data_IF_897900339683
#
_entry.id   IF_897900339683
#
_cell.length_a   1.000
_cell.length_b   1.000
_cell.length_c   1.000
_cell.angle_alpha   90.00
_cell.angle_beta   90.00
_cell.angle_gamma   90.00
#
_symmetry.space_group_name_H-M   'P 1'
#
loop_
_entity.id
_entity.type
_entity.pdbx_description
1 polymer ?
#
# COMPACT_ATOMS: atom_id res chain seq x y z
N UNK A 1 -30.78 -4.01 3.94
CA UNK A 1 -29.60 -2.59 4.34
C UNK A 1 -28.92 -2.07 3.49
N UNK A 2 -28.48 -0.95 2.70
CA UNK A 2 -27.38 -0.42 1.94
C UNK A 2 -25.92 -0.26 2.38
N UNK A 3 -25.47 -1.33 1.86
CA UNK A 3 -23.54 -1.39 2.17
C UNK A 3 -23.30 0.20 2.82
N UNK A 4 -22.25 0.23 3.68
CA UNK A 4 -21.89 1.58 4.57
C UNK A 4 -20.82 2.00 3.24
N UNK A 5 -20.89 3.26 3.00
CA UNK A 5 -18.93 3.60 2.19
C UNK A 5 -17.98 3.99 3.45
N UNK A 6 -17.64 3.23 3.41
CA UNK A 6 -16.21 3.15 4.22
C UNK A 6 -14.80 2.28 3.83
N UNK A 7 -13.88 2.07 4.81
CA UNK A 7 -12.53 1.04 4.29
C UNK A 7 -12.74 0.15 5.14
N UNK A 8 -13.20 -1.30 4.48
CA UNK A 8 -12.87 -2.56 5.48
C UNK A 8 -11.09 -2.85 5.61
N UNK A 9 -10.86 -2.80 6.69
CA UNK A 9 -9.39 -3.32 6.85
C UNK A 9 -9.28 -5.12 7.00
N UNK A 10 -8.52 -5.62 5.96
CA UNK A 10 -8.44 -7.13 5.77
C UNK A 10 -7.30 -7.32 5.75
N UNK A 11 -7.13 -8.35 6.75
CA UNK A 11 -5.83 -9.54 6.37
C UNK A 11 -5.80 -10.32 5.69
N UNK A 12 -5.34 -10.01 4.10
CA UNK A 12 -4.97 -10.87 3.29
C UNK A 12 -4.03 -12.39 3.67
N UNK A 13 -4.56 -13.51 3.78
CA UNK A 13 -4.12 -14.71 3.33
C UNK A 13 -3.33 -14.63 2.50
N UNK A 14 -1.80 -15.59 2.54
CA UNK A 14 -1.08 -16.09 1.47
C UNK A 14 -1.99 -17.05 0.67
N UNK A 15 -1.66 -17.02 -1.02
CA UNK A 15 -2.48 -17.91 -1.52
C UNK A 15 -3.22 -17.11 -2.80
N UNK A 16 -4.05 -16.32 -2.56
CA UNK A 16 -4.96 -15.47 -3.58
C UNK A 16 -4.41 -14.42 -4.04
N UNK A 17 -4.42 -13.97 -4.78
CA UNK A 17 -4.24 -12.85 -5.33
C UNK A 17 -5.38 -11.69 -4.54
N UNK A 18 -4.74 -10.37 -4.44
CA UNK A 18 -5.91 -8.98 -3.91
C UNK A 18 -7.21 -9.34 -4.56
N UNK A 19 -7.11 -9.90 -5.85
CA UNK A 19 -8.47 -10.02 -7.06
C UNK A 19 -9.41 -10.58 -6.55
N UNK A 20 -8.96 -11.80 -6.31
CA UNK A 20 -9.52 -12.94 -5.88
C UNK A 20 -10.15 -12.81 -3.90
N UNK A 21 -9.50 -11.97 -3.06
CA UNK A 21 -10.06 -11.94 -2.20
C UNK A 21 -11.33 -10.29 -1.81
N UNK A 22 -11.46 -9.77 -3.30
CA UNK A 22 -12.25 -8.79 -3.58
C UNK A 22 -13.24 -9.38 -4.06
N UNK A 23 -13.04 -10.50 -4.69
CA UNK A 23 -14.29 -11.27 -5.06
C UNK A 23 -14.94 -12.56 -3.94
N UNK A 24 -14.02 -12.84 -3.18
CA UNK A 24 -14.38 -13.58 -2.09
C UNK A 24 -15.13 -12.66 -1.05
N UNK A 25 -15.03 -11.67 -0.80
CA UNK A 25 -15.60 -10.55 0.09
C UNK A 25 -17.01 -9.96 -0.20
N UNK A 26 -16.88 -10.04 -1.74
CA UNK A 26 -18.09 -9.37 -2.25
C UNK A 26 -19.11 -10.42 -2.51
N UNK A 27 -18.67 -11.52 -2.07
CA UNK A 27 -20.12 -13.11 -2.13
C UNK A 27 -20.40 -12.71 -1.00
N UNK A 28 -19.02 -12.34 -0.10
CA UNK A 28 -20.13 -12.62 1.54
C UNK A 28 -21.06 -11.57 1.89
N UNK A 29 -20.67 -10.46 1.28
CA UNK A 29 -20.91 -8.97 2.12
C UNK A 29 -22.09 -8.70 0.75
N UNK A 30 -22.33 -9.46 -0.16
CA UNK A 30 -23.18 -8.98 -1.09
C UNK A 30 -22.96 -8.73 -2.78
N UNK A 31 -23.26 -9.32 -4.24
CA UNK A 31 -22.90 -9.18 -5.35
C UNK A 31 -23.32 -7.66 -5.45
N UNK A 32 -24.07 -6.89 -5.50
CA UNK A 32 -24.48 -5.46 -5.23
C UNK A 32 -23.88 -4.64 -4.89
N UNK A 33 -22.66 -4.77 -3.77
CA UNK A 33 -21.76 -4.08 -3.24
C UNK A 33 -20.67 -3.30 -4.44
N UNK A 34 -20.35 -2.27 -4.14
CA UNK A 34 -18.98 -2.06 -5.11
C UNK A 34 -17.72 -2.34 -3.86
N UNK A 35 -16.51 -2.95 -4.33
CA UNK A 35 -15.76 -2.77 -3.80
C UNK A 35 -14.19 -2.82 -4.65
N UNK A 36 -13.58 -2.58 -4.39
CA UNK A 36 -12.13 -2.25 -4.60
C UNK A 36 -11.02 -2.52 -3.34
N UNK A 37 -9.73 -2.52 -3.92
CA UNK A 37 -8.28 -3.07 -2.76
C UNK A 37 -7.81 -1.75 -3.33
N UNK A 38 -7.40 -0.97 -1.75
CA UNK A 38 -6.09 0.46 -2.19
C UNK A 38 -4.84 -0.55 -1.70
N UNK A 39 -4.31 -0.70 -2.96
CA UNK A 39 -2.65 -1.36 -2.83
C UNK A 39 -2.65 -2.46 -2.83
N UNK A 40 -2.78 -3.16 -4.40
CA UNK A 40 -1.95 -5.02 -4.21
C UNK A 40 -1.03 -5.45 -3.17
N UNK A 41 -1.57 -6.66 -3.05
CA UNK A 41 -0.08 -7.80 -2.70
C UNK A 41 -0.08 -8.94 -3.39
N UNK A 42 0.80 -9.35 -3.66
CA UNK A 42 1.65 -10.43 -4.42
C UNK A 42 0.35 -11.65 -3.92
N UNK A 43 0.27 -13.14 -4.74
CA UNK A 43 -0.56 -13.92 -4.25
C UNK A 43 0.24 -14.82 -3.18
N UNK A 44 1.69 -14.95 -2.79
CA UNK A 44 2.46 -15.43 -1.96
C UNK A 44 2.28 -14.53 -0.69
N UNK A 45 1.83 -13.54 -0.44
CA UNK A 45 2.42 -12.26 0.31
C UNK A 45 0.63 -12.43 1.14
N UNK A 46 0.69 -12.26 2.21
CA UNK A 46 -0.23 -11.78 3.45
C UNK A 46 0.28 -10.66 3.70
N UNK A 47 -0.84 -10.12 4.59
CA UNK A 47 -1.11 -8.95 5.77
C UNK A 47 -2.31 -7.98 4.96
N UNK A 48 -2.02 -6.70 5.36
CA UNK A 48 -2.70 -5.65 5.44
C UNK A 48 -3.25 -4.92 4.15
N UNK A 49 -4.81 -5.12 4.04
CA UNK A 49 -5.07 -5.07 2.90
C UNK A 49 -6.54 -4.14 2.84
N UNK A 50 -6.97 -3.17 2.40
CA UNK A 50 -7.39 -1.81 2.53
C UNK A 50 -8.25 -2.29 2.09
N UNK A 51 -9.69 -2.76 2.15
CA UNK A 51 -10.52 -2.40 0.76
C UNK A 51 -11.73 -1.26 0.73
N UNK A 52 -11.59 -0.53 -0.11
CA UNK A 52 -12.91 0.47 -0.32
C UNK A 52 -14.68 0.02 -0.50
N UNK A 53 -15.16 -0.01 0.34
CA UNK A 53 -16.51 -0.23 0.39
C UNK A 53 -17.91 0.57 -0.28
N UNK A 54 -18.16 0.85 -1.25
CA UNK A 54 -19.49 1.96 -1.86
C UNK A 54 -18.67 2.97 -2.25
N UNK A 55 -18.97 3.97 -2.01
CA UNK A 55 -18.81 5.16 -2.20
C UNK A 55 -17.13 5.40 -1.72
N UNK A 56 -16.85 4.98 -0.84
CA UNK A 56 -15.48 5.24 -0.55
C UNK A 56 -13.98 4.11 -1.25
N UNK A 57 -14.81 3.90 -2.45
CA UNK A 57 -13.98 3.04 -3.58
C UNK A 57 -13.44 4.43 -4.58
N UNK A 58 -14.03 5.68 -4.17
CA UNK A 58 -13.36 6.62 -5.15
C UNK A 58 -12.03 7.54 -3.97
N UNK A 59 -11.61 7.19 -2.91
CA UNK A 59 -10.74 7.32 -1.89
C UNK A 59 -9.57 6.73 -1.79
N UNK A 60 -9.54 5.31 -2.46
CA UNK A 60 -8.71 4.30 -3.06
C UNK A 60 -7.14 5.12 -2.66
N UNK A 61 -7.00 5.85 -4.26
CA UNK A 61 -5.83 6.61 -4.41
C UNK A 61 -5.00 7.15 -3.28
N UNK A 62 -5.95 7.50 -2.45
CA UNK A 62 -5.46 8.39 -1.30
C UNK A 62 -5.18 7.71 -0.33
N UNK A 63 -5.66 6.50 -0.31
CA UNK A 63 -4.83 5.29 0.71
C UNK A 63 -3.57 4.70 0.12
N UNK A 64 -3.10 5.23 -0.47
CA UNK A 64 -1.73 5.16 -1.39
C UNK A 64 -0.48 5.86 -0.65
N UNK A 65 -0.90 7.08 -0.12
CA UNK A 65 -0.26 8.37 0.20
C UNK A 65 0.61 7.49 1.72
N UNK A 66 -0.32 7.27 2.81
CA UNK A 66 0.87 6.58 4.05
C UNK A 66 1.94 5.38 4.00
N UNK A 67 3.12 5.34 3.60
CA UNK A 67 4.32 4.61 4.46
C UNK A 67 3.63 3.32 4.43
N UNK A 68 4.01 2.52 4.23
CA UNK A 68 3.74 1.06 3.85
C UNK A 68 4.75 0.55 4.65
N UNK A 69 4.82 -0.97 5.40
CA UNK A 69 5.82 -1.18 6.38
C UNK A 69 5.08 -2.44 6.27
N UNK A 70 6.87 -3.62 6.24
CA UNK A 70 6.67 -5.32 5.71
C UNK A 70 7.53 -5.49 6.74
N UNK A 71 7.59 -7.00 6.88
CA UNK A 71 8.35 -7.94 7.29
C UNK A 71 8.31 -8.80 5.89
N UNK A 72 9.95 -9.17 5.97
CA UNK A 72 10.64 -9.94 4.79
C UNK A 72 11.24 -11.14 5.30
N UNK A 73 11.42 -12.16 4.50
CA UNK A 73 12.60 -12.83 4.59
C UNK A 73 13.04 -12.59 3.41
N UNK A 74 14.65 -12.51 3.25
CA UNK A 74 15.66 -12.18 2.31
C UNK A 74 16.62 -13.57 2.48
N UNK A 75 16.44 -14.31 1.13
CA UNK A 75 17.05 -15.61 1.11
C UNK A 75 18.28 -15.15 0.14
N UNK A 76 19.29 -15.03 0.64
CA UNK A 76 20.91 -15.44 -0.21
C UNK A 76 21.77 -16.29 -0.21
N UNK A 77 21.96 -16.31 -1.63
CA UNK A 77 22.82 -17.13 -2.37
C UNK A 77 22.19 -17.47 -3.63
N UNK A 78 20.76 -17.32 -3.46
CA UNK A 78 20.05 -17.58 -4.92
C UNK A 78 19.32 -16.47 -5.07
N UNK A 79 19.26 -16.37 -6.92
CA UNK A 79 18.50 -15.37 -7.95
C UNK A 79 17.18 -16.48 -8.48
N UNK A 80 15.98 -15.49 -8.35
CA UNK A 80 14.94 -16.32 -8.98
C UNK A 80 14.68 -15.45 -10.39
N UNK A 81 14.03 -16.10 -11.01
CA UNK A 81 13.27 -15.68 -12.65
C UNK A 81 12.08 -14.53 -12.09
N UNK A 82 11.61 -14.47 -10.40
CA UNK A 82 10.29 -13.80 -10.34
C UNK A 82 10.92 -12.91 -9.50
N UNK A 83 11.93 -13.52 -8.91
CA UNK A 83 13.02 -12.28 -7.67
C UNK A 83 12.33 -12.46 -6.15
N UNK A 84 11.01 -13.44 -6.15
CA UNK A 84 10.58 -14.42 -4.81
C UNK A 84 10.96 -16.04 -5.16
N UNK A 85 10.19 -16.25 -3.83
CA UNK A 85 10.23 -17.67 -3.88
C UNK A 85 9.65 -18.80 -4.74
N UNK A 86 9.01 -18.40 -5.89
CA UNK A 86 7.92 -18.99 -6.30
C UNK A 86 8.65 -18.97 -7.64
N UNK A 87 9.46 -18.25 -8.03
CA UNK A 87 10.07 -18.52 -9.32
C UNK A 87 11.58 -19.41 -9.32
N UNK A 88 11.75 -19.72 -10.57
CA UNK A 88 12.91 -20.71 -10.23
C UNK A 88 14.48 -20.41 -10.64
N UNK A 89 15.33 -20.78 -9.54
CA UNK A 89 16.34 -20.50 -9.32
C UNK A 89 17.16 -20.23 -10.76
N UNK A 90 17.95 -18.95 -11.27
CA UNK A 90 18.90 -18.90 -12.84
C UNK A 90 20.28 -18.69 -11.96
N UNK A 91 20.39 -18.26 -10.82
CA UNK A 91 21.76 -17.59 -10.83
C UNK A 91 21.65 -17.73 -9.08
N UNK A 92 23.20 -17.14 -8.54
CA UNK A 92 23.51 -16.87 -7.25
C UNK A 92 25.03 -17.67 -6.60
N UNK A 93 25.74 -17.18 -5.58
CA UNK A 93 26.66 -17.57 -5.22
C UNK A 93 27.17 -17.58 -3.61
N UNK A 94 27.71 -18.58 -3.80
CA UNK A 94 27.94 -18.74 -2.01
C UNK A 94 27.90 -17.62 -0.94
N UNK A 95 26.45 -18.42 0.20
CA UNK A 95 26.03 -16.54 1.06
C UNK A 95 26.65 -17.39 2.44
N UNK A 96 27.61 -18.14 2.43
CA UNK A 96 28.11 -19.28 3.90
C UNK A 96 29.28 -18.22 4.81
N UNK A 97 29.81 -17.42 4.14
CA UNK A 97 30.74 -16.56 4.28
C UNK A 97 30.10 -15.25 4.32
N UNK A 98 28.93 -14.89 4.63
CA UNK A 98 28.55 -13.98 5.22
C UNK A 98 28.44 -13.67 6.66
N UNK A 99 28.63 -12.62 7.20
CA UNK A 99 27.93 -12.48 8.55
C UNK A 99 27.05 -11.20 8.72
N UNK A 100 26.37 -11.33 9.66
CA UNK A 100 25.73 -10.16 10.15
C UNK A 100 25.86 -8.91 10.28
N UNK A 101 27.44 -8.35 10.38
CA UNK A 101 27.37 -7.16 10.26
C UNK A 101 27.63 -6.50 8.84
N UNK A 102 28.21 -7.32 8.28
CA UNK A 102 27.96 -6.96 6.16
C UNK A 102 26.74 -6.95 5.75
N UNK A 103 25.45 -7.47 6.29
CA UNK A 103 24.37 -7.43 5.79
C UNK A 103 23.55 -6.10 6.38
N UNK A 104 23.96 -5.79 7.58
CA UNK A 104 23.54 -4.50 8.00
C UNK A 104 23.98 -3.31 7.52
N UNK A 105 25.25 -3.33 6.91
CA UNK A 105 25.74 -2.30 6.20
C UNK A 105 25.60 -2.05 5.17
N UNK A 106 24.93 -3.44 4.33
CA UNK A 106 24.26 -3.51 3.02
C UNK A 106 22.66 -2.68 3.31
N UNK A 107 22.39 -2.83 4.05
CA UNK A 107 21.39 -2.31 4.21
C UNK A 107 20.82 -1.05 4.48
N UNK A 108 21.93 -0.60 5.14
CA UNK A 108 22.03 0.82 5.47
C UNK A 108 22.17 1.79 3.80
N UNK A 109 22.47 0.98 3.26
CA UNK A 109 22.96 2.12 2.00
C UNK A 109 21.40 2.19 0.78
N UNK A 110 20.83 1.27 1.42
CA UNK A 110 19.06 1.49 0.63
C UNK A 110 18.07 2.60 1.63
N UNK A 111 18.77 3.34 2.52
CA UNK A 111 18.16 3.78 3.13
C UNK A 111 17.80 5.46 2.42
N UNK A 112 16.38 5.83 2.31
CA UNK A 112 16.31 7.22 1.79
C UNK A 112 15.85 7.29 0.45
N UNK A 113 16.18 8.13 -0.86
CA UNK A 113 15.66 7.78 -2.14
C UNK A 113 16.27 6.60 -2.88
N UNK A 114 15.60 5.98 -3.45
CA UNK A 114 15.93 4.16 -4.05
C UNK A 114 15.65 4.34 -5.56
N UNK A 115 16.32 4.62 -6.43
CA UNK A 115 15.69 4.06 -7.72
C UNK A 115 15.40 2.45 -7.94
N UNK A 116 14.61 1.44 -8.06
CA UNK A 116 14.64 0.21 -8.39
C UNK A 116 13.84 0.26 -9.74
N UNK A 117 14.06 -0.73 -10.43
CA UNK A 117 14.22 -1.03 -11.50
C UNK A 117 12.56 -2.25 -11.46
N UNK A 118 11.37 -2.06 -11.93
CA UNK A 118 9.74 -2.40 -11.84
C UNK A 118 10.37 -3.73 -12.24
N UNK A 119 9.62 -5.16 -11.23
CA UNK A 119 9.90 -5.85 -12.00
C UNK A 119 9.01 -6.61 -12.96
N UNK A 120 9.47 -7.33 -13.77
CA UNK A 120 8.71 -8.00 -14.77
C UNK A 120 6.96 -8.31 -14.56
N UNK A 121 7.39 -8.77 -13.28
CA UNK A 121 5.90 -10.07 -12.81
C UNK A 121 5.48 -8.62 -11.82
N UNK A 122 4.68 -7.45 -12.28
CA UNK A 122 4.24 -6.39 -11.92
C UNK A 122 3.21 -6.18 -12.49
N UNK A 123 1.86 -5.34 -11.72
CA UNK A 123 1.17 -4.62 -12.51
C UNK A 123 1.28 -3.43 -13.39
N UNK A 124 2.12 -2.99 -13.27
CA UNK A 124 2.88 -1.89 -14.03
C UNK A 124 2.56 -2.31 -15.57
N UNK A 125 1.80 -0.75 -16.08
CA UNK A 125 1.13 -0.91 -17.64
C UNK A 125 2.38 -0.49 -18.35
N UNK A 126 2.80 -1.34 -19.58
CA UNK A 126 3.59 -0.57 -20.84
C UNK A 126 2.96 -0.75 -22.29
N UNK A 127 2.50 0.27 -22.64
CA UNK A 127 1.55 0.28 -24.15
C UNK A 127 0.33 -0.22 -23.72
N UNK A 128 0.13 0.12 -22.13
CA UNK A 128 -0.99 -0.43 -22.00
C UNK A 128 -1.58 -1.70 -21.66
N UNK A 129 -0.73 -2.41 -21.91
CA UNK A 129 -0.41 -3.81 -21.28
C UNK A 129 0.22 -4.36 -20.37
N UNK A 130 -0.26 -4.79 -19.01
CA UNK A 130 0.41 -5.19 -18.07
C UNK A 130 1.88 -6.14 -18.19
N UNK A 131 2.83 -5.52 -16.94
CA UNK A 131 4.35 -6.22 -17.70
C UNK A 131 3.93 -8.09 -17.47
N UNK A 132 3.52 -8.24 -16.07
CA UNK A 132 3.03 -9.66 -15.75
C UNK A 132 2.46 -10.46 -17.24
N UNK A 133 1.91 -9.78 -18.31
CA UNK A 133 1.28 -10.46 -19.10
C UNK A 133 2.22 -10.79 -20.26
N UNK A 134 3.30 -9.57 -20.45
CA UNK A 134 4.52 -10.40 -21.10
C UNK A 134 5.61 -11.11 -20.66
N UNK A 135 5.50 -11.14 -19.53
CA UNK A 135 6.27 -12.01 -18.49
C UNK A 135 5.62 -13.39 -19.07
N UNK A 136 4.10 -13.65 -18.90
CA UNK A 136 3.50 -14.88 -19.16
C UNK A 136 4.25 -15.39 -20.60
N UNK A 137 4.26 -14.50 -21.61
CA UNK A 137 4.49 -14.87 -22.80
C UNK A 137 5.78 -15.16 -23.25
N UNK A 138 6.86 -14.47 -22.20
CA UNK A 138 8.17 -15.11 -22.63
C UNK A 138 8.89 -14.06 -23.45
N UNK A 139 8.32 -12.59 -23.38
CA UNK A 139 8.25 -11.26 -24.19
C UNK A 139 9.27 -10.37 -23.11
N UNK A 140 10.17 -10.12 -23.18
CA UNK A 140 10.58 -9.26 -22.22
C UNK A 140 10.10 -7.18 -22.88
N UNK A 141 9.96 -6.96 -21.60
CA UNK A 141 9.25 -5.32 -21.82
C UNK A 141 10.20 -4.50 -21.52
N UNK A 142 10.16 -3.28 -22.26
CA UNK A 142 10.81 -2.44 -21.09
C UNK A 142 10.52 -2.16 -19.75
N UNK A 143 10.79 -2.25 -18.75
CA UNK A 143 11.05 -1.45 -17.29
C UNK A 143 11.11 -0.66 -16.99
N UNK A 144 10.71 0.56 -16.93
CA UNK A 144 11.03 1.71 -16.21
C UNK A 144 11.39 1.65 -14.67
N UNK A 145 12.22 2.57 -14.87
CA UNK A 145 12.51 2.79 -13.19
C UNK A 145 11.78 3.39 -12.64
N UNK A 146 11.83 2.94 -10.95
CA UNK A 146 10.65 3.95 -10.08
C UNK A 146 11.48 4.37 -8.68
N UNK A 147 11.59 5.77 -8.80
CA UNK A 147 12.02 6.38 -7.52
C UNK A 147 11.05 6.28 -6.67
N UNK A 148 11.79 5.52 -5.28
CA UNK A 148 10.93 4.94 -3.86
C UNK A 148 11.75 5.38 -3.22
N UNK A 149 11.39 6.14 -1.67
CA UNK A 149 11.77 6.17 -0.63
C UNK A 149 11.77 5.19 0.53
N UNK A 150 12.59 4.73 1.44
CA UNK A 150 12.89 3.91 2.07
C UNK A 150 13.40 4.39 3.41
N UNK A 151 12.27 4.65 4.28
CA UNK A 151 12.02 5.23 5.16
C UNK A 151 13.01 4.89 6.81
N UNK A 152 13.02 3.36 6.45
CA UNK A 152 13.46 2.45 7.28
C UNK A 152 13.45 1.07 7.10
N UNK A 153 15.29 0.09 7.16
CA UNK A 153 15.69 -0.74 6.67
C UNK A 153 16.12 -1.22 7.96
N UNK A 154 15.71 -2.41 8.69
CA UNK A 154 16.06 -3.13 9.44
C UNK A 154 16.46 -4.82 9.42
N UNK A 155 17.57 -5.00 9.89
CA UNK A 155 18.09 -6.86 9.74
C UNK A 155 17.32 -6.98 11.49
N UNK A 156 16.23 -7.85 11.09
CA UNK A 156 15.71 -8.26 12.57
C UNK A 156 16.28 -9.23 13.39
N UNK A 157 16.31 -10.56 12.34
CA UNK A 157 17.25 -11.94 12.77
C UNK A 157 18.18 -12.60 11.51
N UNK A 158 19.45 -13.26 11.91
CA UNK A 158 19.81 -13.67 10.67
C UNK A 158 20.40 -15.19 11.64
N UNK A 159 20.45 -16.01 9.95
CA UNK A 159 20.65 -17.35 9.87
C UNK A 159 21.53 -17.85 8.62
N UNK A 160 22.45 -17.99 9.41
CA UNK A 160 23.30 -18.09 8.52
C UNK A 160 23.60 -19.58 7.79
N UNK A 161 23.80 -19.35 6.39
CA UNK A 161 23.77 -21.04 5.69
C UNK A 161 24.29 -20.71 3.96
N UNK A 162 23.77 -21.70 3.45
CA UNK A 162 23.81 -21.28 1.85
C UNK A 162 22.71 -22.34 1.28
N UNK A 163 21.57 -21.80 1.06
CA UNK A 163 21.16 -20.04 1.47
C UNK A 163 21.11 -19.76 2.80
N UNK A 164 21.68 -18.70 3.20
CA UNK A 164 21.54 -17.81 3.71
C UNK A 164 20.02 -17.03 3.96
N UNK A 165 19.37 -16.58 5.27
CA UNK A 165 18.44 -16.02 5.62
C UNK A 165 18.49 -14.80 6.83
N UNK A 166 17.99 -13.95 6.59
CA UNK A 166 17.58 -12.64 7.03
C UNK A 166 16.50 -12.40 7.06
N UNK A 167 15.49 -12.35 8.28
CA UNK A 167 14.49 -11.32 8.65
C UNK A 167 14.78 -9.83 8.70
N UNK A 168 14.24 -9.10 7.59
CA UNK A 168 14.08 -8.03 7.75
C UNK A 168 12.68 -6.81 7.67
N UNK A 169 12.71 -6.00 8.31
CA UNK A 169 11.70 -4.90 8.33
C UNK A 169 12.29 -3.60 7.43
N UNK A 170 11.30 -3.43 7.29
CA UNK A 170 11.11 -2.41 5.90
C UNK A 170 9.77 -1.28 5.92
N UNK A 171 10.15 -0.21 6.11
CA UNK A 171 8.97 1.03 5.85
C UNK A 171 9.27 2.13 5.11
N UNK A 172 8.27 2.12 3.68
CA UNK A 172 8.51 2.50 2.21
C UNK A 172 7.73 3.33 2.15
N UNK A 173 7.62 4.48 0.79
CA UNK A 173 6.60 4.77 0.42
C UNK A 173 6.04 3.98 -1.15
N UNK A 174 4.74 4.18 -1.40
CA UNK A 174 4.44 3.46 -2.39
C UNK A 174 5.49 3.12 -3.65
N UNK A 175 5.06 2.11 -4.07
CA UNK A 175 5.25 1.85 -5.19
C UNK A 175 6.63 1.17 -5.29
N UNK A 176 7.07 1.28 -3.88
CA UNK A 176 8.56 -0.11 -3.86
C UNK A 176 8.03 -1.66 -3.96
N UNK A 177 8.72 -1.94 -4.36
CA UNK A 177 8.90 -3.60 -4.96
C UNK A 177 10.00 -4.23 -4.03
N UNK A 178 9.34 -4.71 -3.13
CA UNK A 178 10.17 -5.30 -1.77
C UNK A 178 11.35 -6.82 -2.45
N UNK A 179 10.24 -7.55 -3.55
CA UNK A 179 11.27 -8.64 -4.53
C UNK A 179 12.49 -7.83 -5.68
N UNK A 180 12.31 -6.20 -5.85
CA UNK A 180 13.37 -5.75 -6.13
C UNK A 180 14.26 -5.51 -5.26
N UNK A 181 13.84 -4.72 -4.26
CA UNK A 181 14.86 -4.87 -2.90
C UNK A 181 15.99 -5.60 -2.82
N UNK A 182 14.94 -7.12 -2.90
CA UNK A 182 15.84 -7.95 -2.16
C UNK A 182 16.97 -8.46 -3.32
N UNK A 183 16.60 -8.57 -4.49
CA UNK A 183 17.25 -8.68 -5.44
C UNK A 183 18.57 -7.38 -5.41
N UNK A 184 18.22 -6.68 -5.58
CA UNK A 184 19.15 -5.01 -5.38
C UNK A 184 19.98 -5.49 -4.35
N UNK A 185 19.96 -5.76 -2.74
CA UNK A 185 20.34 -6.35 -1.82
C UNK A 185 21.22 -7.49 -1.96
N UNK A 186 20.87 -8.12 -2.97
CA UNK A 186 21.79 -9.39 -2.91
C UNK A 186 22.67 -9.16 -4.01
N UNK A 187 22.55 -8.61 -4.92
CA UNK A 187 23.74 -7.87 -6.16
C UNK A 187 24.83 -7.08 -5.46
N UNK A 188 24.47 -6.31 -4.36
CA UNK A 188 25.42 -5.12 -3.66
C UNK A 188 26.26 -5.99 -2.50
N UNK A 189 25.73 -7.41 -2.34
CA UNK A 189 26.45 -8.43 -1.82
C UNK A 189 27.79 -9.03 -2.51
N UNK A 190 27.08 -9.05 -3.69
CA UNK A 190 27.64 -10.33 -4.90
C UNK A 190 27.19 -11.44 -4.69
N UNK A 191 26.38 -12.31 -3.99
CA UNK A 191 25.78 -12.97 -4.06
C UNK A 191 24.45 -13.79 -4.54
N UNK A 192 23.72 -12.69 -5.21
CA UNK A 192 22.60 -12.90 -5.26
C UNK A 192 21.74 -12.72 -4.22
N UNK A 193 19.97 -12.50 -4.78
CA UNK A 193 19.29 -12.50 -3.37
C UNK A 193 17.52 -12.85 -3.59
N UNK A 194 16.63 -13.12 -3.27
CA UNK A 194 15.18 -13.39 -3.85
C UNK A 194 14.42 -12.97 -2.41
N UNK A 195 13.03 -12.68 -2.71
CA UNK A 195 12.43 -12.51 -1.27
C UNK A 195 11.87 -13.60 -1.11
N UNK A 196 11.96 -14.31 0.27
CA UNK A 196 11.08 -15.43 0.69
C UNK A 196 9.56 -15.10 1.18
N UNK A 197 9.47 -15.32 1.97
CA UNK A 197 7.62 -14.90 2.92
C UNK A 197 7.90 -13.40 2.86
N UNK A 198 6.68 -12.40 2.50
CA UNK A 198 6.20 -11.56 3.22
C UNK A 198 5.19 -11.02 3.65
N UNK A 199 5.40 -10.19 4.81
CA UNK A 199 4.16 -9.67 5.32
C UNK A 199 4.00 -8.55 5.51
N UNK A 200 2.77 -7.63 4.77
CA UNK A 200 2.56 -6.52 5.12
C UNK A 200 1.88 -6.09 6.03
N UNK A 201 2.73 -5.52 7.11
CA UNK A 201 2.17 -5.23 8.65
C UNK A 201 1.54 -3.86 8.61
N UNK A 202 1.48 -2.62 7.66
CA UNK A 202 0.90 -1.98 7.40
C UNK A 202 0.65 -1.28 6.17
N UNK A 203 -0.22 -0.86 6.13
CA UNK A 203 -1.09 -0.04 4.55
C UNK A 203 -2.12 1.09 4.92
N UNK A 204 -2.30 2.03 3.84
CA UNK A 204 -3.27 3.05 4.04
C UNK A 204 -3.96 3.82 5.41
N UNK A 205 -2.63 3.57 6.02
CA UNK A 205 -2.94 4.31 7.54
C UNK A 205 -3.20 3.16 8.49
N UNK A 206 -3.50 2.21 8.32
CA UNK A 206 -3.92 0.94 9.05
C UNK A 206 -3.03 0.25 9.02
N UNK A 207 -2.78 -0.65 10.88
CA UNK A 207 -1.49 -1.92 11.03
C UNK A 207 -2.71 -3.59 11.24
N UNK A 208 -2.13 -4.47 11.10
CA UNK A 208 -2.14 -5.41 11.28
C UNK A 208 -3.13 -5.66 12.21
N UNK A 209 -2.81 -4.95 13.38
CA UNK A 209 -3.68 -5.25 14.44
C UNK A 209 -5.49 -4.52 14.48
N UNK A 210 -5.78 -3.38 13.51
CA UNK A 210 -7.45 -3.42 12.94
C UNK A 210 -7.49 -3.88 12.09
N UNK A 211 -7.16 -4.90 11.42
CA UNK A 211 -7.91 -5.52 10.26
C UNK A 211 -8.69 -6.47 10.97
N UNK A 212 -9.47 -7.45 10.48
CA UNK A 212 -10.41 -8.69 9.84
C UNK A 212 -9.46 -9.59 9.18
N UNK A 213 -9.64 -10.98 9.86
CA UNK A 213 -9.27 -12.07 8.45
C UNK A 213 -10.68 -12.17 7.41
N UNK A 214 -10.76 -13.22 6.51
CA UNK A 214 -11.52 -13.59 5.90
C UNK A 214 -12.96 -14.69 6.18
N UNK A 215 -12.08 -15.21 8.08
CA UNK A 215 -13.05 -16.38 8.58
C UNK A 215 -14.07 -15.62 9.30
N UNK A 216 -13.33 -14.12 9.89
CA UNK A 216 -13.64 -14.00 11.34
C UNK A 216 -14.98 -12.56 10.06
N UNK A 217 -14.73 -12.06 8.79
CA UNK A 217 -15.51 -11.51 8.18
C UNK A 217 -16.68 -12.26 7.63
N UNK A 218 -16.44 -13.82 7.02
CA UNK A 218 -17.45 -14.68 7.09
C UNK A 218 -18.64 -14.95 7.96
N UNK A 219 -17.80 -15.24 9.41
CA UNK A 219 -18.68 -15.27 10.45
C UNK A 219 -19.65 -13.87 10.92
N UNK A 220 -19.09 -12.59 10.56
CA UNK A 220 -20.02 -11.41 10.76
C UNK A 220 -20.74 -11.21 9.22
N UNK A 221 -20.51 -11.65 8.67
CA UNK A 221 -21.25 -11.22 7.07
C UNK A 221 -23.37 -12.24 7.35
N UNK A 222 -23.31 -13.37 8.19
CA UNK A 222 -24.05 -13.75 8.21
C UNK A 222 -25.16 -13.39 9.02
N UNK A 223 -24.96 -12.01 10.15
CA UNK A 223 -25.90 -11.29 10.55
C UNK A 223 -25.64 -9.85 10.26
N UNK A 224 -25.34 -9.67 8.96
CA UNK A 224 -24.42 -8.15 8.56
C UNK A 224 -23.80 -7.40 9.48
N UNK A 225 -22.92 -8.35 10.45
CA UNK A 225 -22.73 -7.32 11.15
C UNK A 225 -21.28 -6.96 10.71
N UNK A 226 -21.14 -7.21 9.51
CA UNK A 226 -19.62 -7.09 8.74
C UNK A 226 -19.25 -5.62 8.53
N UNK A 227 -20.25 -4.85 8.94
CA UNK A 227 -20.53 -3.39 8.98
C UNK A 227 -19.95 -2.49 9.61
N UNK A 228 -19.68 -3.03 11.09
CA UNK A 228 -19.16 -2.60 12.26
C UNK A 228 -17.62 -2.75 11.74
N UNK A 229 -17.12 -3.42 10.95
CA UNK A 229 -15.54 -2.78 11.12
C UNK A 229 -15.16 -2.29 9.68
N UNK A 230 -16.39 -1.65 9.22
CA UNK A 230 -16.06 -0.61 8.32
C UNK A 230 -15.39 0.75 9.10
N UNK A 231 -14.62 1.03 8.52
CA UNK A 231 -13.59 2.57 8.99
C UNK A 231 -14.32 3.66 8.26
N UNK A 232 -15.16 4.81 8.80
CA UNK A 232 -15.42 5.95 8.12
C UNK A 232 -14.33 6.52 7.21
N UNK A 233 -14.92 7.02 5.89
CA UNK A 233 -14.33 7.78 4.81
C UNK A 233 -13.06 8.59 5.64
N UNK A 234 -13.87 9.26 6.67
CA UNK A 234 -13.28 10.75 7.20
C UNK A 234 -11.94 9.65 8.12
N UNK A 235 -12.34 8.67 8.77
CA UNK A 235 -11.21 8.43 9.54
C UNK A 235 -10.41 7.55 8.77
N UNK A 236 -10.57 6.76 7.86
CA UNK A 236 -9.72 6.13 7.15
C UNK A 236 -8.78 7.14 6.46
N UNK A 237 -8.78 8.80 6.30
CA UNK A 237 -8.31 9.31 5.92
C UNK A 237 -7.43 10.18 6.78
N UNK A 238 -8.05 9.85 8.00
CA UNK A 238 -7.07 10.41 9.19
C UNK A 238 -6.10 10.98 9.48
N UNK A 239 -4.96 10.27 8.42
CA UNK A 239 -3.84 11.24 7.98
C UNK A 239 -3.55 12.56 7.35
N UNK A 240 -4.53 12.82 6.90
CA UNK A 240 -4.77 14.32 6.06
C UNK A 240 -5.32 14.88 6.93
N UNK A 241 -4.52 16.30 6.93
CA UNK A 241 -5.38 17.41 8.22
C UNK A 241 -6.81 17.66 7.65
N UNK A 242 -7.39 18.41 8.71
CA UNK A 242 -8.81 18.49 8.63
C UNK A 242 -9.14 19.47 8.44
N UNK A 243 -10.67 19.91 7.61
CA UNK A 243 -10.87 21.15 7.35
C UNK A 243 -12.27 20.99 7.42
N UNK A 244 -12.67 22.19 8.76
CA UNK A 244 -14.55 21.46 9.20
C UNK A 244 -14.96 22.93 8.24
N UNK A 245 -16.19 22.98 7.60
CA UNK A 245 -16.84 23.84 6.99
C UNK A 245 -18.17 23.82 7.56
N UNK A 246 -18.91 25.01 7.16
CA UNK A 246 -20.43 25.54 7.67
C UNK A 246 -21.15 24.83 7.08
N UNK A 247 -22.85 24.46 7.09
CA UNK A 247 -23.30 24.08 6.01
C UNK A 247 -23.90 24.97 4.86
N UNK A 248 -23.45 26.25 5.15
CA UNK A 248 -23.73 26.65 3.04
C UNK A 248 -22.44 26.28 2.71
N UNK A 249 -21.36 26.32 3.05
CA UNK A 249 -19.76 25.87 2.28
C UNK A 249 -20.45 24.28 1.86
N UNK A 250 -20.47 23.51 2.87
CA UNK A 250 -21.55 21.89 2.77
C UNK A 250 -22.17 22.14 1.52
N UNK A 251 -23.36 22.73 1.52
CA UNK A 251 -23.77 22.54 0.25
C UNK A 251 -23.27 22.89 -1.23
N UNK A 252 -22.30 24.37 -0.68
CA UNK A 252 -21.79 24.66 -1.62
C UNK A 252 -20.55 23.26 -2.49
N UNK A 253 -20.12 22.80 -2.08
CA UNK A 253 -19.56 21.94 -1.78
C UNK A 253 -19.75 20.47 -3.05
N UNK A 254 -21.23 20.69 -2.68
CA UNK A 254 -22.12 19.23 -3.08
C UNK A 254 -22.08 19.98 -5.00
N UNK A 255 -22.13 20.92 -5.03
CA UNK A 255 -22.42 21.62 -6.47
C UNK A 255 -20.94 22.68 -6.70
N UNK A 256 -20.25 21.34 -6.61
CA UNK A 256 -18.27 21.92 -7.23
C UNK A 256 -18.21 23.22 -6.82
N UNK A 257 -18.57 23.69 -5.59
CA UNK A 257 -17.33 24.82 -5.56
C UNK A 257 -16.75 24.94 -3.88
N UNK A 258 -15.59 25.32 -3.96
CA UNK A 258 -14.34 24.80 -2.71
C UNK A 258 -14.47 25.67 -1.69
N UNK A 259 -14.15 25.36 -0.65
CA UNK A 259 -14.59 26.49 0.48
C UNK A 259 -14.13 27.69 0.53
N UNK A 260 -14.43 28.74 0.94
CA UNK A 260 -14.14 30.10 0.37
C UNK A 260 -12.44 30.46 0.97
N UNK A 261 -11.66 31.25 0.33
CA UNK A 261 -10.45 31.48 1.17
C UNK A 261 -10.31 31.85 2.49
N UNK A 262 -9.52 31.94 3.61
CA UNK A 262 -9.62 32.41 4.60
C UNK A 262 -7.98 32.27 4.89
N UNK A 263 -8.02 33.36 6.37
CA UNK A 263 -6.21 33.15 7.41
C UNK A 263 -6.23 32.11 7.43
N UNK A 264 -4.58 31.39 7.47
CA UNK A 264 -4.18 30.00 7.32
C UNK A 264 -3.95 30.47 8.94
N UNK A 265 -3.80 29.27 9.34
CA UNK A 265 -3.69 29.22 10.83
C UNK A 265 -2.19 28.63 11.19
N UNK A 266 -1.49 28.96 12.30
CA UNK A 266 -0.18 28.69 12.65
C UNK A 266 0.51 27.11 12.35
N UNK A 267 1.35 26.98 11.53
CA UNK A 267 1.74 25.26 10.89
C UNK A 267 0.72 24.89 9.88
N UNK A 268 0.05 26.03 9.33
CA UNK A 268 -0.91 25.06 8.54
C UNK A 268 -0.02 25.38 7.18
N UNK A 269 0.19 24.16 6.11
CA UNK A 269 1.25 23.72 5.14
C UNK A 269 0.10 23.69 3.87
N UNK A 270 0.78 23.63 2.83
CA UNK A 270 0.34 23.27 1.61
C UNK A 270 0.18 21.89 1.22
N UNK A 271 -1.25 21.15 0.68
CA UNK A 271 -1.21 19.89 0.48
C UNK A 271 -2.45 19.53 0.57
N UNK A 272 -2.36 18.51 0.28
CA UNK A 272 -3.95 17.27 0.50
C UNK A 272 -4.45 17.91 2.24
N UNK A 273 -5.53 18.39 2.16
CA UNK A 273 -6.44 17.70 3.60
C UNK A 273 -8.17 17.36 2.95
N UNK A 274 -8.40 16.62 4.13
CA UNK A 274 -10.08 15.90 4.10
C UNK A 274 -11.09 17.79 4.57
N UNK A 275 -11.89 17.68 3.74
CA UNK A 275 -12.86 18.43 4.13
C UNK A 275 -14.39 17.49 4.76
N UNK A 276 -14.33 18.10 6.36
CA UNK A 276 -15.63 17.41 6.52
C UNK A 276 -16.81 18.76 6.98
N UNK A 277 -17.88 18.13 7.18
CA UNK A 277 -19.19 18.93 7.59
C UNK A 277 -19.05 18.91 9.08
N UNK A 278 -19.59 19.40 9.64
CA UNK A 278 -19.97 20.22 11.22
C UNK A 278 -19.80 18.97 12.50
N UNK A 279 -20.66 17.65 11.52
CA UNK A 279 -21.11 16.63 12.04
C UNK A 279 -19.69 15.10 11.74
N UNK A 280 -18.42 15.48 11.09
CA UNK A 280 -17.07 14.97 11.05
C UNK A 280 -17.11 13.84 9.79
N UNK A 281 -18.65 14.51 9.07
CA UNK A 281 -18.92 13.57 7.84
C UNK A 281 -17.73 14.23 6.55
N UNK A 282 -17.06 12.87 5.72
CA UNK A 282 -16.11 13.58 4.69
C UNK A 282 -17.31 14.23 3.37
N UNK A 283 -16.72 15.03 3.07
CA UNK A 283 -17.89 15.63 2.08
C UNK A 283 -16.45 15.68 0.81
N UNK A 284 -15.41 15.99 0.79
CA UNK A 284 -14.71 15.96 -0.10
C UNK A 284 -13.05 15.84 0.41
N UNK A 285 -12.00 15.56 -0.55
CA UNK A 285 -10.88 16.15 -0.42
C UNK A 285 -10.60 17.18 -1.54
N UNK A 286 -9.68 17.87 -1.30
CA UNK A 286 -8.98 19.36 -1.65
C UNK A 286 -7.74 19.43 -1.63
N UNK A 287 -6.75 19.69 -2.30
CA UNK A 287 -5.44 20.63 -2.31
C UNK A 287 -5.82 22.18 -1.46
N UNK A 288 -5.05 22.26 -0.47
CA UNK A 288 -4.98 23.58 0.09
C UNK A 288 -3.61 24.33 -0.01
N UNK A 289 -3.48 25.66 -0.63
CA UNK A 289 -2.12 26.22 -1.02
C UNK A 289 -2.18 27.25 -0.30
N UNK A 290 -1.23 27.53 0.61
CA UNK A 290 -0.91 28.40 1.12
C UNK A 290 0.05 29.69 1.16
N UNK A 291 -0.62 30.85 0.82
CA UNK A 291 0.19 31.70 0.08
C UNK A 291 0.24 33.01 1.40
N UNK A 292 1.61 33.23 1.83
CA UNK A 292 1.30 34.57 2.90
C UNK A 292 0.15 33.97 4.33
N UNK A 293 -0.37 34.42 4.38
CA UNK A 293 -1.43 34.96 5.06
C UNK A 293 -2.37 33.97 5.07
N UNK A 294 -2.75 33.39 3.86
CA UNK A 294 -3.80 33.19 3.53
C UNK A 294 -3.98 31.77 2.91
N UNK A 295 -4.83 30.72 2.67
CA UNK A 295 -5.40 29.14 2.42
C UNK A 295 -6.03 29.48 1.29
N UNK A 296 -6.39 29.17 0.30
CA UNK A 296 -7.01 29.01 -0.62
C UNK A 296 -7.32 27.30 -1.14
N UNK A 297 -8.42 26.79 -1.46
CA UNK A 297 -8.77 25.30 -1.73
C UNK A 297 -9.02 24.95 -2.97
N UNK A 298 -8.79 24.03 -3.31
CA UNK A 298 -9.06 23.47 -4.88
C UNK A 298 -9.69 22.20 -4.65
N UNK A 299 -11.10 21.93 -5.13
CA UNK A 299 -11.59 20.79 -5.04
C UNK A 299 -10.97 19.52 -5.76
N UNK A 300 -10.20 18.44 -5.05
CA UNK A 300 -9.48 16.90 -5.90
C UNK A 300 -10.73 16.43 -6.27
N UNK A 301 -11.52 16.29 -5.02
CA UNK A 301 -12.47 14.76 -5.55
C UNK A 301 -13.84 15.21 -4.34
N UNK A 302 -15.20 15.25 -4.99
CA UNK A 302 -16.30 15.36 -4.07
C UNK A 302 -16.72 13.90 -3.36
N UNK A 303 -16.77 13.33 -1.95
CA UNK A 303 -17.68 12.50 -1.80
C UNK A 303 -18.93 11.99 -1.53
N UNK A 304 -19.88 13.34 -1.55
CA UNK A 304 -20.66 13.51 -1.38
C UNK A 304 -22.24 13.21 -2.58
#
# INVERSE_FOLDING_TARGET
>A
VSAPDGVLPLLKPPGPSSHQVVSAVRRLVGSGVRIGHAGTLDPGAAGVLPLCVGGATRLAEYLHIPLKAYRFELVLGQETDTQDATGRVVGGADAGGLRRSRIEEALRTFAGPVRQRVPLYSARRHDGIRLYEYARRGVDAPRPDALVHIESLALLDWHPGNPARALCDVRCSSGTYVRSLCADIGSALGVGAHMGHLVRHAAGGLDAGACITLEELEAAAQDALWTAHCIAPADALGFLPALTVDPAEARALGNGRPPGRRRAGPGEESGLIRVLDSGGRLLAVAQRTVGGTDAEFQIEKVVV
#
